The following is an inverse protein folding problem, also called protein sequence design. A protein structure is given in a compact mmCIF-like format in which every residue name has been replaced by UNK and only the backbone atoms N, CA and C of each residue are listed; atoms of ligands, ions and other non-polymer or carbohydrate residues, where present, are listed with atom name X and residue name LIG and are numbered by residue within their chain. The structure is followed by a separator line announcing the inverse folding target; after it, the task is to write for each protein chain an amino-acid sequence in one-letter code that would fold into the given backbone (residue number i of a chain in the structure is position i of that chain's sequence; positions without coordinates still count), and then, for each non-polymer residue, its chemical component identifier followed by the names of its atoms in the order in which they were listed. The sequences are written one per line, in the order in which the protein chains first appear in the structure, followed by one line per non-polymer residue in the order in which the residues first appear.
data_IF_249014267518
#
_entry.id   IF_249014267518
#
_cell.length_a   1.000
_cell.length_b   1.000
_cell.length_c   1.000
_cell.angle_alpha   90.00
_cell.angle_beta   90.00
_cell.angle_gamma   90.00
#
_symmetry.space_group_name_H-M   'P 1'
#
loop_
_entity.id
_entity.type
_entity.pdbx_description
1 polymer ?
#
# COMPACT_ATOMS: atom_id res chain seq x y z
N UNK A 1 -10.14 14.61 -15.43
CA UNK A 1 -9.23 14.05 -14.55
C UNK A 1 -9.06 12.78 -13.82
N UNK A 2 -7.81 12.24 -13.56
CA UNK A 2 -7.62 11.20 -13.35
C UNK A 2 -8.23 10.78 -12.21
N UNK A 3 -8.90 9.45 -11.45
CA UNK A 3 -9.08 9.21 -9.95
C UNK A 3 -8.00 8.01 -9.73
N UNK A 4 -7.98 8.10 -8.75
CA UNK A 4 -6.70 7.30 -8.25
C UNK A 4 -6.96 6.85 -6.67
N UNK A 5 -7.45 5.54 -6.54
CA UNK A 5 -7.64 5.00 -5.45
C UNK A 5 -6.42 4.74 -4.41
N UNK A 6 -6.76 5.29 -3.20
CA UNK A 6 -5.86 5.11 -2.34
C UNK A 6 -6.70 4.63 -1.02
N UNK A 7 -5.62 3.19 -0.90
CA UNK A 7 -5.99 2.00 0.30
C UNK A 7 -5.50 2.56 1.63
N UNK A 8 -6.04 2.93 2.85
CA UNK A 8 -5.29 3.25 3.52
C UNK A 8 -5.85 2.25 4.57
N UNK A 9 -4.63 1.87 5.58
CA UNK A 9 -4.94 0.78 6.97
C UNK A 9 -5.09 1.22 7.87
N UNK A 10 -5.34 2.19 8.53
CA UNK A 10 -5.03 3.11 9.61
C UNK A 10 -4.32 4.42 9.54
N UNK A 11 -3.99 4.77 10.98
CA UNK A 11 -3.01 5.77 10.95
C UNK A 11 -1.87 5.93 11.91
N UNK A 12 -0.76 5.92 11.89
CA UNK A 12 0.47 5.11 12.91
C UNK A 12 1.61 4.37 11.79
N UNK A 13 2.50 4.52 11.65
CA UNK A 13 3.19 2.93 11.18
C UNK A 13 3.20 1.71 11.72
N UNK A 14 3.42 2.11 12.96
CA UNK A 14 3.02 0.63 14.03
C UNK A 14 1.93 -0.28 13.52
N UNK A 15 0.57 0.73 13.24
CA UNK A 15 -1.00 0.41 13.46
C UNK A 15 -1.31 0.11 12.60
N UNK A 16 -0.88 1.37 11.41
CA UNK A 16 -1.80 1.65 10.85
C UNK A 16 -1.55 2.00 9.14
N UNK A 17 -1.73 2.74 8.58
CA UNK A 17 -0.78 3.78 7.66
C UNK A 17 0.42 4.44 7.88
N UNK A 18 1.79 3.54 6.76
CA UNK A 18 2.63 4.77 7.56
C UNK A 18 2.49 6.44 7.04
N UNK A 19 2.63 7.46 8.05
CA UNK A 19 1.70 8.96 7.70
C UNK A 19 2.38 9.00 6.36
N UNK A 20 3.84 9.72 6.63
CA UNK A 20 4.34 9.82 5.68
C UNK A 20 4.22 9.80 4.41
N UNK A 21 4.03 8.37 4.02
CA UNK A 21 4.26 7.51 2.81
C UNK A 21 2.70 7.93 2.04
N UNK A 22 1.53 8.10 3.03
CA UNK A 22 -0.15 8.24 2.73
C UNK A 22 0.29 9.84 2.59
N UNK A 23 0.84 10.32 2.92
CA UNK A 23 0.68 12.39 2.47
C UNK A 23 1.27 12.14 1.46
N UNK A 24 2.65 11.79 1.71
CA UNK A 24 3.28 11.85 -0.03
C UNK A 24 2.67 11.42 -1.01
N UNK A 25 1.43 10.35 -0.75
CA UNK A 25 1.16 9.76 -1.99
C UNK A 25 0.22 10.89 -2.33
N UNK A 26 -0.40 10.97 -1.54
CA UNK A 26 -1.53 12.02 -1.92
C UNK A 26 -0.94 13.45 -2.40
N UNK A 27 0.12 14.03 -1.74
CA UNK A 27 0.69 15.03 -2.39
C UNK A 27 1.08 14.98 -3.66
N UNK A 28 1.97 13.56 -4.24
CA UNK A 28 1.96 13.65 -5.52
C UNK A 28 1.01 13.73 -6.56
N UNK A 29 -0.22 12.77 -6.09
CA UNK A 29 -1.50 12.64 -6.76
C UNK A 29 -1.95 14.12 -7.31
N UNK A 30 -1.89 15.17 -5.90
CA UNK A 30 -2.55 16.65 -6.43
C UNK A 30 -1.22 17.06 -7.54
N UNK A 31 -0.40 17.39 -7.01
CA UNK A 31 0.40 17.73 -7.49
C UNK A 31 0.44 17.41 -9.46
N UNK A 32 0.45 16.59 -9.58
CA UNK A 32 0.14 15.74 -11.07
C UNK A 32 -1.39 16.11 -11.41
N UNK A 33 -2.43 17.00 -11.01
CA UNK A 33 -3.38 17.04 -11.72
C UNK A 33 -4.34 16.05 -11.51
N UNK A 34 -4.38 15.10 -11.08
CA UNK A 34 -5.01 13.88 -10.70
C UNK A 34 -5.87 14.04 -9.17
N UNK A 35 -6.91 13.26 -8.79
CA UNK A 35 -7.78 13.41 -8.08
C UNK A 35 -7.60 11.89 -7.10
N UNK A 36 -7.21 12.21 -5.63
CA UNK A 36 -7.20 10.89 -4.64
C UNK A 36 -8.62 10.64 -4.40
N UNK A 37 -8.65 9.29 -4.35
CA UNK A 37 -10.14 8.83 -3.90
C UNK A 37 -10.15 7.73 -2.36
N UNK A 38 -9.71 7.64 -1.24
CA UNK A 38 -9.19 7.19 -0.48
C UNK A 38 -10.49 6.48 0.20
N UNK A 39 -9.38 5.19 0.65
CA UNK A 39 -10.92 4.37 1.22
C UNK A 39 -10.00 3.29 2.42
N UNK A 40 -10.61 2.64 3.36
CA UNK A 40 -10.17 2.02 4.68
C UNK A 40 -11.31 1.19 4.57
N UNK A 41 -10.85 -0.28 5.00
CA UNK A 41 -11.70 -1.42 5.37
C UNK A 41 -12.26 -0.73 7.08
N UNK A 42 -13.88 -0.53 7.02
CA UNK A 42 -14.89 -0.58 8.31
C UNK A 42 -14.37 -1.56 9.42
N UNK A 43 -13.70 -1.96 9.41
CA UNK A 43 -13.17 -2.86 10.83
C UNK A 43 -12.44 -2.38 12.02
N UNK A 44 -12.34 -3.42 13.30
CA UNK A 44 -11.20 -2.89 14.13
C UNK A 44 -10.23 -3.33 13.68
N UNK A 45 -9.28 -2.24 14.12
CA UNK A 45 -7.66 -2.45 14.09
C UNK A 45 -7.21 -3.38 14.69
N UNK A 46 -6.34 -4.57 14.38
CA UNK A 46 -5.54 -5.43 14.66
C UNK A 46 -5.23 -5.35 16.36
N UNK A 47 -4.19 -4.33 16.91
CA UNK A 47 -3.44 -3.94 17.47
C UNK A 47 -3.78 -2.22 17.94
N UNK A 48 -3.46 -1.50 18.89
CA UNK A 48 -3.10 -0.22 19.00
C UNK A 48 -2.13 0.20 19.75
N UNK A 49 -0.68 0.56 19.20
CA UNK A 49 0.45 0.62 19.67
C UNK A 49 0.53 2.37 19.78
N UNK A 50 1.13 2.29 21.37
CA UNK A 50 1.57 3.61 21.60
C UNK A 50 3.15 3.74 20.71
N UNK A 51 2.80 4.53 19.69
CA UNK A 51 4.06 4.84 19.14
C UNK A 51 5.28 5.88 19.47
N UNK A 52 5.17 6.20 20.87
CA UNK A 52 6.08 6.52 22.10
C UNK A 52 7.02 5.54 22.51
N UNK A 53 6.15 4.44 22.82
CA UNK A 53 6.87 3.55 23.55
C UNK A 53 7.33 2.18 22.81
N UNK A 54 6.65 2.15 21.93
CA UNK A 54 6.50 0.69 20.60
C UNK A 54 5.50 -0.35 21.58
N UNK A 55 4.54 0.01 22.28
CA UNK A 55 4.14 -1.21 23.16
C UNK A 55 2.84 -1.29 23.04
N UNK A 56 2.00 -2.20 23.09
CA UNK A 56 0.89 -2.00 22.69
C UNK A 56 -0.67 -1.28 23.88
N UNK A 57 -1.24 -0.81 23.35
CA UNK A 57 -2.80 -0.39 24.33
C UNK A 57 -3.33 -1.13 24.39
N UNK A 58 -4.29 -1.23 25.61
CA UNK A 58 -5.59 -1.54 25.99
C UNK A 58 -6.62 -0.94 25.98
N UNK A 59 -6.56 -0.41 24.21
CA UNK A 59 -7.79 0.13 23.85
C UNK A 59 -7.95 -0.36 22.42
N UNK A 60 -9.09 -0.03 22.14
CA UNK A 60 -9.69 -0.75 20.64
C UNK A 60 -10.08 0.91 19.31
N UNK A 61 -9.49 1.09 18.17
CA UNK A 61 -9.70 1.60 17.67
C UNK A 61 -10.10 1.18 16.15
N UNK A 62 -11.01 1.83 15.38
CA UNK A 62 -11.62 1.47 14.13
C UNK A 62 -10.45 1.69 12.65
N UNK A 63 -10.33 1.42 11.82
CA UNK A 63 -9.63 1.32 10.47
C UNK A 63 -9.90 2.82 9.79
N UNK A 64 -10.72 2.47 9.79
CA UNK A 64 -11.54 3.53 9.12
C UNK A 64 -11.75 5.21 9.36
N UNK A 65 -11.91 5.00 10.58
CA UNK A 65 -11.94 5.96 11.92
C UNK A 65 -10.41 6.90 11.63
N UNK A 66 -9.67 6.04 12.01
CA UNK A 66 -7.63 6.30 12.38
C UNK A 66 -7.48 6.53 10.49
N UNK A 67 -7.69 6.09 9.86
CA UNK A 67 -7.33 6.50 8.27
C UNK A 67 -7.94 7.48 7.91
N UNK A 68 -9.52 8.34 8.79
CA UNK A 68 -9.66 9.52 8.25
C UNK A 68 -9.15 10.91 8.51
N UNK A 69 -8.26 10.39 9.77
CA UNK A 69 -7.58 11.78 10.36
C UNK A 69 -6.31 12.11 9.09
N UNK A 70 -5.88 11.18 8.23
CA UNK A 70 -5.12 11.46 7.18
C UNK A 70 -5.62 12.21 6.14
N UNK A 71 -6.43 12.11 5.46
CA UNK A 71 -7.37 12.41 4.82
C UNK A 71 -8.48 13.73 4.99
N UNK A 72 -8.33 14.00 6.34
CA UNK A 72 -9.29 15.25 6.80
C UNK A 72 -10.83 15.05 6.65
N UNK A 73 -11.27 13.70 7.03
CA UNK A 73 -12.83 13.30 6.64
C UNK A 73 -13.37 12.96 5.54
N UNK A 74 -12.17 13.22 4.49
CA UNK A 74 -12.26 13.04 3.00
C UNK A 74 -12.13 11.19 2.62
N UNK A 75 -12.96 10.19 2.75
CA UNK A 75 -12.40 8.65 2.80
C UNK A 75 -13.91 8.07 2.90
N UNK A 76 -13.99 6.46 1.68
CA UNK A 76 -15.46 5.87 1.85
C UNK A 76 -14.31 4.51 2.33
N UNK A 77 -15.35 3.83 3.11
CA UNK A 77 -15.42 1.79 3.19
C UNK A 77 -14.92 1.58 2.24
N UNK A 78 -13.94 1.18 2.46
CA UNK A 78 -13.25 -0.25 0.90
C UNK A 78 -14.59 -0.76 0.37
N UNK A 79 -15.56 -1.42 1.16
CA UNK A 79 -16.70 -2.10 0.62
C UNK A 79 -17.44 -1.26 -0.69
N UNK A 80 -16.95 -0.02 -0.76
CA UNK A 80 -17.80 0.83 -1.50
C UNK A 80 -17.48 1.19 -2.56
N UNK A 81 -15.60 0.79 -3.00
CA UNK A 81 -14.72 0.88 -4.03
C UNK A 81 -15.10 0.38 -5.27
N UNK A 82 -15.79 1.07 -6.10
CA UNK A 82 -15.92 0.33 -7.24
C UNK A 82 -14.44 0.74 -8.19
N UNK A 83 -13.55 -0.58 -9.03
CA UNK A 83 -12.76 -0.46 -9.98
C UNK A 83 -13.47 0.48 -11.30
N UNK A 84 -14.66 0.51 -11.30
CA UNK A 84 -15.30 1.10 -12.62
C UNK A 84 -14.89 2.90 -12.55
N UNK A 85 -14.90 3.21 -11.39
CA UNK A 85 -14.88 4.62 -10.87
C UNK A 85 -13.64 4.97 -10.69
N UNK A 86 -12.10 4.08 -10.84
CA UNK A 86 -11.09 4.51 -10.66
C UNK A 86 -10.58 4.43 -11.52
N UNK A 87 -8.75 4.99 -11.94
CA UNK A 87 -8.44 5.03 -13.44
C UNK A 87 -6.78 4.30 -13.27
N UNK A 88 -6.44 4.12 -11.49
CA UNK A 88 -5.37 3.62 -10.79
C UNK A 88 -5.91 3.12 -9.21
N UNK A 89 -4.94 2.37 -8.70
CA UNK A 89 -5.01 2.38 -7.31
C UNK A 89 -3.53 2.28 -6.48
N UNK A 90 -3.53 2.85 -5.54
CA UNK A 90 -2.44 2.97 -4.66
C UNK A 90 -2.38 2.56 -3.49
N UNK A 91 -1.42 1.52 -2.57
CA UNK A 91 -1.48 1.32 -1.33
C UNK A 91 -0.48 1.36 -0.89
N UNK A 92 -0.26 3.15 0.17
CA UNK A 92 1.09 2.64 1.35
C UNK A 92 1.02 1.75 2.52
N UNK A 93 2.18 1.72 2.39
CA UNK A 93 3.01 1.08 3.40
C UNK A 93 2.20 1.18 5.14
N UNK A 94 3.23 1.29 5.88
CA UNK A 94 3.01 0.82 7.00
C UNK A 94 2.65 -0.72 7.84
N UNK A 95 2.72 -0.81 9.52
CA UNK A 95 2.05 -2.22 9.91
C UNK A 95 0.83 -2.15 9.57
N UNK A 96 -0.15 -1.68 9.20
CA UNK A 96 -1.34 -1.78 8.74
C UNK A 96 -2.07 -2.46 7.84
N UNK A 97 -0.41 -2.35 6.77
CA UNK A 97 -0.90 -3.04 5.47
C UNK A 97 -0.72 -4.81 5.85
N UNK A 98 0.96 -5.10 7.03
CA UNK A 98 0.94 -6.38 7.28
C UNK A 98 -0.41 -6.84 8.94
N UNK A 99 -0.98 -6.53 8.90
CA UNK A 99 -1.99 -6.42 9.99
C UNK A 99 -3.22 -6.06 9.87
N UNK A 100 -3.49 -5.15 8.79
CA UNK A 100 -4.93 -4.74 9.34
C UNK A 100 -5.53 -5.36 7.54
N UNK A 101 -4.89 -4.85 6.65
CA UNK A 101 -5.02 -5.41 5.31
C UNK A 101 -4.73 -6.91 4.61
N UNK A 102 -4.02 -7.22 5.41
CA UNK A 102 -4.10 -9.32 5.78
C UNK A 102 -3.17 -9.26 7.25
N UNK A 103 -2.86 -10.58 7.50
CA UNK A 103 -2.04 -10.91 8.38
C UNK A 103 -1.10 -11.39 8.17
N UNK A 104 -0.19 -10.63 7.29
CA UNK A 104 1.05 -11.19 6.94
C UNK A 104 2.00 -10.87 8.10
N UNK A 105 1.99 -10.10 9.08
CA UNK A 105 3.41 -9.74 10.30
C UNK A 105 2.87 -10.81 10.87
N UNK A 106 2.15 -11.73 11.07
CA UNK A 106 1.86 -12.78 12.00
C UNK A 106 1.96 -14.07 11.45
N UNK A 107 1.42 -14.62 10.10
CA UNK A 107 1.68 -15.77 9.36
C UNK A 107 2.36 -15.49 8.18
N UNK A 108 3.22 -14.52 7.80
CA UNK A 108 3.99 -14.35 6.98
C UNK A 108 3.74 -15.25 5.34
N UNK A 109 4.70 -16.08 4.80
CA UNK A 109 4.12 -16.50 3.55
C UNK A 109 2.26 -17.39 3.81
N UNK A 110 1.86 -18.00 5.00
CA UNK A 110 0.85 -18.75 4.87
C UNK A 110 -0.30 -17.38 4.83
N UNK A 111 -0.07 -15.91 4.54
CA UNK A 111 -0.79 -14.89 5.32
C UNK A 111 -2.43 -15.31 4.32
N UNK A 112 -3.24 -14.29 4.56
CA UNK A 112 -4.44 -13.92 3.84
C UNK A 112 -4.72 -12.90 3.88
N UNK A 113 -5.26 -12.35 2.60
CA UNK A 113 -5.71 -10.24 2.26
C UNK A 113 -7.03 -10.29 2.34
N UNK A 114 -7.31 -9.22 3.03
CA UNK A 114 -8.79 -8.57 3.06
C UNK A 114 -9.61 -8.44 1.84
N UNK A 115 -10.36 -9.20 2.43
CA UNK A 115 -11.72 -9.68 1.25
C UNK A 115 -11.58 -9.06 0.29
N UNK A 116 -11.90 -7.25 0.75
CA UNK A 116 -12.54 -6.38 -0.22
C UNK A 116 -11.19 -5.61 -0.89
N UNK A 117 -9.82 -5.31 -0.56
CA UNK A 117 -8.97 -5.07 -1.07
C UNK A 117 -8.50 -6.18 -2.54
N UNK A 118 -8.59 -7.37 -1.96
CA UNK A 118 -8.28 -8.48 -2.91
C UNK A 118 -9.12 -8.14 -4.14
N UNK A 119 -10.62 -7.90 -3.92
CA UNK A 119 -11.42 -7.88 -4.86
C UNK A 119 -11.41 -6.79 -5.50
N UNK A 120 -11.15 -5.74 -4.62
CA UNK A 120 -11.03 -4.52 -5.56
C UNK A 120 -9.50 -4.23 -6.16
N UNK A 121 -8.54 -4.90 -6.40
CA UNK A 121 -7.55 -5.31 -6.65
C UNK A 121 -7.10 -6.25 -7.81
N UNK A 122 -8.01 -6.98 -7.54
CA UNK A 122 -8.37 -8.13 -9.16
C UNK A 122 -8.68 -6.93 -10.49
N UNK A 123 -10.20 -6.93 -9.53
CA UNK A 123 -10.94 -5.92 -10.90
C UNK A 123 -10.16 -4.93 -11.66
N UNK A 124 -9.65 -4.29 -10.54
CA UNK A 124 -8.78 -3.52 -11.12
C UNK A 124 -7.56 -3.79 -12.40
N UNK A 125 -6.83 -5.04 -11.77
CA UNK A 125 -5.66 -5.69 -12.88
C UNK A 125 -6.54 -6.34 -14.15
N UNK A 126 -7.88 -6.54 -14.11
CA UNK A 126 -8.49 -7.63 -14.96
C UNK A 126 -9.29 -6.21 -15.96
N UNK A 127 -9.56 -5.22 -15.39
CA UNK A 127 -9.34 -3.96 -16.18
C UNK A 127 -8.69 -3.12 -16.94
N UNK A 128 -7.07 -3.73 -16.66
CA UNK A 128 -5.67 -3.34 -17.30
C UNK A 128 -5.79 -1.95 -16.82
N UNK A 129 -6.00 -1.92 -15.29
CA UNK A 129 -5.50 -0.38 -14.75
C UNK A 129 -4.75 -0.67 -13.89
N UNK A 130 -3.34 0.10 -13.84
CA UNK A 130 -2.10 0.09 -12.80
C UNK A 130 -2.37 0.07 -11.17
N UNK A 131 -1.74 -0.83 -10.58
CA UNK A 131 -1.88 -0.77 -8.94
C UNK A 131 0.09 -0.36 -8.57
N UNK A 132 -0.18 0.49 -7.71
CA UNK A 132 0.99 0.94 -6.94
C UNK A 132 0.78 0.29 -5.31
N UNK A 133 2.24 -0.25 -5.22
CA UNK A 133 1.84 -0.92 -3.67
C UNK A 133 3.44 -0.34 -3.61
N UNK A 134 4.15 -0.05 -1.56
CA UNK A 134 5.12 0.50 -1.26
C UNK A 134 5.72 0.15 -0.15
N UNK A 135 6.46 0.00 0.71
CA UNK A 135 7.45 -0.04 1.85
C UNK A 135 7.11 -1.73 2.00
N UNK A 136 6.10 -2.02 3.08
CA UNK A 136 5.86 -3.56 2.83
C UNK A 136 4.70 -3.62 2.50
N UNK A 137 3.74 -3.07 2.03
CA UNK A 137 2.75 -3.28 1.29
C UNK A 137 2.98 -4.02 0.08
N UNK A 138 3.67 -4.21 -0.91
CA UNK A 138 4.27 -5.46 -1.92
C UNK A 138 4.31 -6.38 -1.45
N UNK A 139 4.26 -6.72 0.06
CA UNK A 139 4.51 -8.37 0.53
C UNK A 139 3.18 -8.98 0.80
N UNK A 140 1.99 -8.26 0.59
CA UNK A 140 0.53 -9.10 0.40
C UNK A 140 0.40 -8.82 -1.44
N UNK A 141 0.99 -8.84 -2.10
CA UNK A 141 0.90 -8.73 -3.83
C UNK A 141 0.56 -10.56 -4.10
N UNK A 142 1.41 -11.07 -3.56
CA UNK A 142 1.39 -12.99 -4.15
C UNK A 142 0.02 -13.56 -3.67
N UNK A 143 -0.79 -12.72 -2.90
CA UNK A 143 -1.75 -13.52 -1.76
C UNK A 143 -3.01 -12.92 -2.32
N UNK A 144 -2.88 -11.85 -3.54
CA UNK A 144 -4.04 -11.28 -4.12
C UNK A 144 -3.74 -11.93 -5.83
N UNK A 145 -2.97 -12.68 -6.23
CA UNK A 145 -2.58 -12.99 -7.78
C UNK A 145 -2.15 -14.22 -7.39
N UNK A 146 -2.26 -14.84 -8.45
CA UNK A 146 -2.27 -16.18 -8.50
C UNK A 146 -1.04 -16.29 -9.74
N UNK A 147 -0.19 -15.30 -10.16
CA UNK A 147 0.32 -15.36 -11.15
C UNK A 147 2.31 -15.01 -10.53
N UNK A 148 2.96 -15.21 -11.52
CA UNK A 148 4.40 -14.87 -11.24
C UNK A 148 4.55 -13.01 -10.94
N UNK A 149 4.79 -12.51 -9.93
CA UNK A 149 4.63 -10.87 -10.07
C UNK A 149 6.53 -10.51 -9.47
N UNK A 150 6.41 -9.30 -10.39
CA UNK A 150 8.54 -8.76 -10.75
C UNK A 150 8.01 -7.55 -9.33
N UNK A 151 8.62 -7.53 -8.09
CA UNK A 151 8.27 -6.45 -6.93
C UNK A 151 8.95 -6.57 -6.58
N UNK A 152 9.23 -5.40 -5.53
CA UNK A 152 10.64 -5.17 -4.45
C UNK A 152 9.85 -4.71 -2.99
N UNK A 153 10.01 -4.97 -1.92
CA UNK A 153 10.39 -4.11 -0.91
C UNK A 153 11.61 -3.84 -0.09
N UNK A 154 12.29 -3.33 -1.34
CA UNK A 154 14.41 -2.67 -1.12
C UNK A 154 15.14 -3.64 -0.81
N UNK A 155 15.81 -3.90 0.48
CA UNK A 155 17.23 -4.71 0.01
C UNK A 155 17.43 -5.46 1.15
N UNK A 156 15.94 -6.08 2.03
CA UNK A 156 15.40 -6.95 3.16
C UNK A 156 15.78 -8.38 2.68
N UNK A 157 16.65 -8.98 3.13
CA UNK A 157 16.85 -10.17 2.77
C UNK A 157 15.69 -11.27 3.21
N UNK A 158 15.63 -10.94 4.61
CA UNK A 158 14.50 -11.97 5.33
C UNK A 158 13.09 -12.11 4.41
N UNK A 159 12.71 -10.95 4.18
CA UNK A 159 11.20 -10.71 3.92
C UNK A 159 11.17 -10.89 2.13
N UNK A 160 12.82 -10.34 1.42
CA UNK A 160 12.84 -11.41 0.18
C UNK A 160 12.46 -13.01 -0.20
N UNK A 161 13.15 -13.69 0.77
CA UNK A 161 12.89 -14.89 1.10
C UNK A 161 11.60 -15.30 0.87
N UNK A 162 10.86 -14.79 2.21
CA UNK A 162 9.31 -14.87 2.15
C UNK A 162 8.50 -14.64 0.67
N UNK A 163 8.56 -13.54 0.08
CA UNK A 163 8.29 -13.30 -0.95
C UNK A 163 8.18 -14.08 -2.38
N UNK A 164 9.70 -14.98 -2.54
CA UNK A 164 10.53 -15.88 -3.36
C UNK A 164 9.39 -17.32 -2.93
N UNK A 165 9.36 -17.30 -1.41
CA UNK A 165 8.69 -18.98 -1.13
C UNK A 165 7.00 -18.71 -1.91
N UNK A 166 6.55 -17.20 -1.65
CA UNK A 166 5.22 -17.01 -1.93
C UNK A 166 5.02 -16.81 -3.59
N UNK A 167 5.99 -17.43 -4.76
CA UNK A 167 6.30 -17.17 -5.90
C UNK A 167 6.41 -15.95 -6.51
N UNK A 168 7.03 -14.90 -6.23
CA UNK A 168 7.54 -13.48 -6.04
C UNK A 168 8.80 -13.90 -7.32
N UNK A 169 9.00 -12.84 -7.67
CA UNK A 169 10.45 -12.76 -8.55
C UNK A 169 10.75 -11.15 -7.48
N UNK A 170 11.40 -11.06 -6.63
CA UNK A 170 11.64 -9.95 -5.66
C UNK A 170 13.32 -9.28 -6.31
N UNK A 171 12.64 -7.98 -6.28
CA UNK A 171 13.85 -7.42 -7.36
C UNK A 171 14.51 -6.09 -6.49
N UNK A 172 16.03 -6.32 -5.91
CA UNK A 172 16.75 -5.33 -4.69
C UNK A 172 16.59 -3.75 -5.47
N UNK A 173 15.83 -3.28 -4.59
CA UNK A 173 15.47 -1.49 -5.14
C UNK A 173 16.12 -0.49 -4.27
N UNK A 174 16.69 0.57 -4.72
CA UNK A 174 17.51 1.36 -3.98
C UNK A 174 16.17 2.41 -3.38
N UNK A 175 16.20 3.26 -2.38
CA UNK A 175 14.82 4.33 -2.32
C UNK A 175 14.40 4.96 -2.64
N UNK A 176 15.52 5.19 -3.99
CA UNK A 176 15.13 6.60 -4.79
C UNK A 176 14.63 6.02 -5.57
N UNK A 177 14.10 4.82 -5.97
CA UNK A 177 13.85 3.79 -7.59
C UNK A 177 12.78 3.15 -7.62
N UNK A 178 12.33 2.40 -8.40
CA UNK A 178 10.78 1.71 -8.48
C UNK A 178 11.56 0.58 -9.38
N UNK A 179 10.67 -0.63 -8.82
CA UNK A 179 10.28 -1.75 -9.74
C UNK A 179 8.71 -1.70 -10.22
N UNK A 180 9.45 -2.03 -11.49
CA UNK A 180 7.79 -2.18 -12.87
C UNK A 180 7.88 -3.49 -13.24
N UNK A 181 6.89 -4.37 -12.62
CA UNK A 181 6.06 -5.21 -13.28
C UNK A 181 5.12 -4.79 -14.61
N UNK A 182 5.71 -4.75 -16.35
CA UNK A 182 5.01 -4.35 -17.40
C UNK A 182 3.93 -4.56 -17.87
N UNK A 183 4.23 -6.06 -17.72
CA UNK A 183 3.03 -7.16 -18.03
C UNK A 183 1.73 -7.34 -17.56
N UNK A 184 1.91 -6.76 -15.79
CA UNK A 184 0.69 -6.43 -15.09
C UNK A 184 0.44 -5.33 -14.51
N UNK A 185 1.37 -4.11 -15.50
CA UNK A 185 1.27 -2.93 -14.82
C UNK A 185 1.37 -2.79 -13.21
N UNK A 186 1.94 -3.33 -12.20
CA UNK A 186 2.42 -2.99 -10.94
C UNK A 186 3.54 -2.24 -10.74
N UNK A 187 3.72 -1.32 -10.05
CA UNK A 187 4.55 -0.64 -9.59
C UNK A 187 4.96 -0.21 -8.00
N UNK A 188 6.18 -0.93 -7.64
CA UNK A 188 6.00 -0.64 -6.10
C UNK A 188 7.83 -0.07 -5.96
N UNK A 189 8.02 0.45 -5.05
CA UNK A 189 9.46 1.08 -4.80
C UNK A 189 9.21 1.07 -2.58
N UNK A 190 10.28 1.38 -2.19
CA UNK A 190 11.13 0.51 -0.73
C UNK A 190 10.22 1.09 0.11
N UNK A 191 10.42 2.98 0.16
CA UNK A 191 9.79 3.75 0.63
C UNK A 191 10.59 3.66 2.14
N UNK A 192 9.90 3.63 2.99
CA UNK A 192 10.15 3.45 4.35
C UNK A 192 11.00 2.19 4.78
N UNK A 193 11.17 1.23 4.02
CA UNK A 193 11.78 -0.18 4.15
C UNK A 193 13.53 0.25 4.26
N UNK A 194 13.78 1.50 3.62
CA UNK A 194 14.96 1.94 3.18
C UNK A 194 15.33 3.33 3.52
N UNK A 195 14.26 4.22 3.61
CA UNK A 195 14.16 5.26 3.64
C UNK A 195 14.57 6.31 5.39
N UNK A 196 15.55 6.93 5.30
CA UNK A 196 15.84 7.63 6.57
C UNK A 196 15.18 8.83 6.90
N UNK A 197 14.83 9.28 5.87
CA UNK A 197 13.79 10.88 6.16
C UNK A 197 13.21 11.28 5.01
N UNK A 198 12.47 11.72 5.27
CA UNK A 198 11.27 12.25 4.60
C UNK A 198 11.20 12.61 3.18
N UNK A 199 12.63 13.09 2.67
CA UNK A 199 13.31 13.21 1.99
C UNK A 199 13.47 12.18 0.93
N UNK A 200 13.51 11.68 1.78
CA UNK A 200 14.37 10.03 0.75
C UNK A 200 12.90 9.27 0.02
N UNK A 201 12.10 8.99 1.14
CA UNK A 201 11.02 8.33 0.79
C UNK A 201 10.18 9.41 -0.25
N UNK A 202 10.06 10.26 0.02
CA UNK A 202 9.18 11.04 -1.19
C UNK A 202 9.98 11.04 -2.77
N UNK A 203 11.60 10.63 -2.81
CA UNK A 203 12.06 10.78 -3.98
C UNK A 203 11.58 9.15 -4.71
N UNK A 204 11.69 8.14 -4.24
CA UNK A 204 10.21 6.92 -4.76
C UNK A 204 9.25 6.93 -4.66
N UNK A 205 8.32 7.78 -4.22
CA UNK A 205 7.16 8.02 -3.75
C UNK A 205 6.39 8.59 -5.07
N UNK A 206 7.36 9.50 -5.25
CA UNK A 206 7.27 10.46 -6.53
C UNK A 206 7.35 9.90 -7.63
N UNK A 207 8.17 8.90 -8.75
CA UNK A 207 8.22 8.24 -9.37
C UNK A 207 7.71 7.07 -9.31
N UNK A 208 7.06 6.24 -8.30
CA UNK A 208 5.54 5.49 -8.28
C UNK A 208 4.60 5.87 -8.70
N UNK A 209 4.01 7.20 -7.97
CA UNK A 209 3.03 8.21 -8.43
C UNK A 209 2.84 8.35 -10.15
N UNK A 210 4.19 9.02 -10.37
CA UNK A 210 4.48 9.38 -11.93
C UNK A 210 4.43 8.14 -12.79
N UNK A 211 4.62 6.71 -12.83
CA UNK A 211 4.25 6.23 -13.12
C UNK A 211 3.78 5.13 -13.26
N UNK A 212 2.75 5.06 -12.27
CA UNK A 212 1.18 4.49 -12.39
C UNK A 212 0.30 5.63 -12.99
N UNK A 213 0.10 6.84 -12.71
CA UNK A 213 -0.10 7.93 -13.73
C UNK A 213 0.21 7.32 -15.54
N UNK A 214 1.42 6.99 -15.72
CA UNK A 214 1.74 6.72 -17.35
C UNK A 214 1.04 5.80 -17.48
N UNK A 215 1.19 4.73 -16.45
CA UNK A 215 0.44 2.86 -17.04
C UNK A 215 -1.25 3.60 -17.22
N UNK A 216 -2.03 4.40 -16.14
CA UNK A 216 -3.14 4.57 -16.18
C UNK A 216 -3.76 5.65 -17.71
N UNK A 217 -2.78 5.62 -18.78
CA UNK A 217 -3.30 6.13 -20.09
C UNK A 217 -4.04 5.43 -21.32
#
# INVERSE_FOLDING_TARGET
MKKIGVILSGCGVYDGSEIHEAVLTLLAISRSGAQAVCFASDKQQVDVINHLTGEAMTETRNVLIEAARITRGEIRPLAQADAAELDALIVPGGFGAAKNLSNFASLGSECTVDRELKALAQAMHQAGKPLGFMCIAPAILPKIFDFPLRLTIGTDIDTAEVLEEMGAEHVPCPVDDIVVDEDNKIVTTPAYMLAQNIAEAASGIDKLVSRVLVLAE
#
